data_IF_563071078139
#
_entry.id   IF_563071078139
#
_cell.length_a   1.000
_cell.length_b   1.000
_cell.length_c   1.000
_cell.angle_alpha   90.00
_cell.angle_beta   90.00
_cell.angle_gamma   90.00
#
_symmetry.space_group_name_H-M   'P 1'
#
loop_
_entity.id
_entity.type
_entity.pdbx_description
1 polymer ?
#
# COMPACT_ATOMS: atom_id res chain seq x y z
N UNK A 1 12.45 23.53 -21.44
CA UNK A 1 11.45 22.86 -22.32
C UNK A 1 11.07 21.33 -21.72
N UNK A 2 11.66 20.36 -21.96
CA UNK A 2 11.44 18.97 -21.18
C UNK A 2 10.62 19.17 -19.55
N UNK A 3 11.20 19.80 -18.51
CA UNK A 3 10.35 19.72 -17.47
C UNK A 3 9.15 20.96 -17.45
N UNK A 4 9.10 22.22 -18.53
CA UNK A 4 8.14 22.78 -18.55
C UNK A 4 7.12 22.34 -19.08
N UNK A 5 7.05 21.81 -20.57
CA UNK A 5 6.40 20.65 -21.32
C UNK A 5 5.56 19.26 -20.30
N UNK A 6 6.47 19.16 -19.31
CA UNK A 6 6.00 18.44 -18.34
C UNK A 6 5.33 18.38 -17.33
N UNK A 7 5.20 19.89 -16.88
CA UNK A 7 4.42 20.87 -16.05
C UNK A 7 3.09 21.81 -16.33
N UNK A 8 3.45 21.48 -17.76
CA UNK A 8 2.06 22.12 -18.85
C UNK A 8 0.82 21.39 -19.41
N UNK A 9 1.18 19.64 -19.13
CA UNK A 9 0.65 18.79 -19.73
C UNK A 9 -0.34 18.45 -19.05
N UNK A 10 -1.43 18.52 -19.70
CA UNK A 10 -2.97 18.12 -19.20
C UNK A 10 -2.81 16.27 -19.31
N UNK A 11 -1.62 15.85 -19.51
CA UNK A 11 -1.92 13.79 -19.47
C UNK A 11 -2.12 13.54 -18.35
N UNK A 12 -3.40 12.48 -18.09
CA UNK A 12 -2.69 12.08 -16.48
C UNK A 12 -1.83 11.01 -16.39
N UNK A 13 -1.02 11.70 -15.86
CA UNK A 13 0.03 11.57 -14.76
C UNK A 13 0.19 10.16 -13.76
N UNK A 14 -0.29 8.90 -14.59
CA UNK A 14 -0.08 7.51 -13.99
C UNK A 14 -1.01 7.36 -12.17
N UNK A 15 -0.74 6.37 -11.88
CA UNK A 15 -1.54 5.07 -11.09
C UNK A 15 -2.12 5.62 -9.84
N UNK A 16 -1.89 6.51 -9.75
CA UNK A 16 -2.45 7.54 -8.24
C UNK A 16 -2.69 8.93 -8.83
N UNK A 17 -3.82 9.09 -9.19
CA UNK A 17 -3.89 10.84 -9.91
C UNK A 17 -3.81 11.87 -8.46
N UNK A 18 -2.83 12.29 -8.12
CA UNK A 18 -2.03 13.13 -7.42
C UNK A 18 -2.37 12.57 -5.96
N UNK A 19 -1.43 13.05 -5.05
CA UNK A 19 -1.56 13.44 -3.67
C UNK A 19 -1.39 14.80 -3.55
N UNK A 20 -2.22 15.73 -4.07
CA UNK A 20 -2.33 16.89 -3.61
C UNK A 20 -2.66 16.85 -2.18
N UNK A 21 -2.46 17.73 -1.68
CA UNK A 21 -2.31 17.48 0.02
C UNK A 21 -3.91 18.04 -0.06
N UNK A 22 -4.67 16.88 0.89
CA UNK A 22 -6.01 17.05 1.13
C UNK A 22 -6.97 17.27 0.20
N UNK A 23 -7.33 16.43 -0.80
CA UNK A 23 -8.44 16.79 -1.52
C UNK A 23 -9.18 15.43 -1.78
N UNK A 24 -9.13 14.00 -1.84
CA UNK A 24 -9.66 12.95 -2.29
C UNK A 24 -10.37 12.35 -1.29
N UNK A 25 -11.19 12.80 -0.22
CA UNK A 25 -12.13 11.96 0.45
C UNK A 25 -13.47 12.75 0.00
N UNK A 26 -13.62 13.58 -0.39
CA UNK A 26 -14.85 14.08 -1.01
C UNK A 26 -15.53 13.97 -2.42
N UNK A 27 -15.08 13.09 -3.09
CA UNK A 27 -15.66 12.68 -4.20
C UNK A 27 -15.57 10.75 -4.67
N UNK A 28 -16.55 10.31 -3.96
CA UNK A 28 -17.19 8.98 -4.54
C UNK A 28 -18.59 8.97 -3.93
N UNK A 29 -19.72 9.52 -4.95
CA UNK A 29 -20.65 8.88 -4.95
C UNK A 29 -21.21 9.04 -5.83
N UNK A 30 -21.41 7.46 -6.30
CA UNK A 30 -22.48 7.50 -7.36
C UNK A 30 -23.00 5.84 -7.37
N UNK A 31 -24.14 6.12 -6.64
CA UNK A 31 -25.01 4.42 -6.55
C UNK A 31 -24.81 3.52 -7.41
N UNK A 32 -24.44 2.24 -6.30
CA UNK A 32 -24.92 1.16 -6.49
C UNK A 32 -25.20 0.79 -4.90
N UNK A 33 -26.48 -0.02 -4.73
CA UNK A 33 -27.31 0.22 -3.21
C UNK A 33 -26.16 -0.81 -1.91
N UNK A 34 -25.59 0.19 -1.78
CA UNK A 34 -25.06 -0.34 0.03
C UNK A 34 -24.76 1.19 0.64
N UNK A 35 -24.94 1.42 1.90
CA UNK A 35 -25.06 2.61 2.47
C UNK A 35 -24.11 3.96 2.15
N UNK A 36 -25.05 4.53 2.16
CA UNK A 36 -24.23 5.91 2.11
C UNK A 36 -23.50 7.26 3.11
N UNK A 37 -22.26 6.97 3.29
CA UNK A 37 -21.78 7.82 4.06
C UNK A 37 -21.68 9.54 3.63
N UNK A 38 -22.38 10.14 4.39
CA UNK A 38 -22.17 11.98 4.05
C UNK A 38 -20.87 12.25 4.43
N UNK A 39 -20.83 13.80 4.14
CA UNK A 39 -19.86 14.76 4.33
C UNK A 39 -19.04 14.83 5.44
N UNK A 40 -17.52 14.56 5.52
CA UNK A 40 -16.52 14.75 6.45
C UNK A 40 -16.38 13.91 7.62
N UNK A 41 -15.79 12.50 7.51
CA UNK A 41 -15.96 11.70 8.22
C UNK A 41 -14.55 11.06 8.41
N UNK A 42 -13.90 11.70 9.22
CA UNK A 42 -12.72 11.08 10.20
C UNK A 42 -12.96 9.76 10.25
N UNK A 43 -12.54 8.66 10.16
CA UNK A 43 -12.72 6.89 9.84
C UNK A 43 -13.82 6.98 11.14
N UNK A 44 -15.06 6.61 10.78
CA UNK A 44 -16.20 6.65 12.17
C UNK A 44 -15.19 5.58 12.67
N UNK A 45 -15.32 5.84 14.09
CA UNK A 45 -15.12 4.79 14.78
C UNK A 45 -15.68 3.34 14.63
N UNK A 46 -14.59 2.39 14.77
CA UNK A 46 -14.81 1.38 13.45
C UNK A 46 -15.88 0.58 14.74
N UNK A 47 -17.25 0.32 14.93
CA UNK A 47 -17.76 0.09 15.73
C UNK A 47 -17.06 -1.82 16.11
N UNK A 48 -17.26 -2.16 17.70
CA UNK A 48 -16.62 -2.76 18.10
C UNK A 48 -16.77 -4.89 17.65
N UNK A 49 -18.00 -4.39 16.39
CA UNK A 49 -18.50 -6.10 15.70
C UNK A 49 -18.64 -5.86 14.60
N UNK A 50 -17.51 -4.95 13.70
CA UNK A 50 -17.23 -5.19 12.29
C UNK A 50 -16.24 -6.03 11.99
N UNK A 51 -16.03 -7.02 11.45
CA UNK A 51 -14.89 -8.16 10.81
C UNK A 51 -13.93 -7.35 10.85
N UNK A 52 -12.99 -7.38 11.26
CA UNK A 52 -11.13 -6.69 10.83
C UNK A 52 -10.99 -7.51 9.43
N UNK A 53 -10.86 -6.74 8.10
CA UNK A 53 -10.41 -6.65 7.10
C UNK A 53 -8.73 -6.62 7.01
N UNK A 54 -8.11 -7.80 6.66
CA UNK A 54 -6.55 -7.12 6.22
C UNK A 54 -6.74 -7.40 4.65
N UNK A 55 -6.05 -6.64 4.08
CA UNK A 55 -5.65 -6.09 2.30
C UNK A 55 -4.80 -6.68 2.36
N UNK A 56 -4.75 -6.93 0.77
CA UNK A 56 -3.74 -7.02 -0.07
C UNK A 56 -4.30 -6.42 -1.36
N UNK A 57 -3.44 -5.30 -2.04
CA UNK A 57 -3.76 -4.92 -3.15
C UNK A 57 -2.69 -4.78 -4.25
N UNK A 58 -3.16 -4.97 -5.01
CA UNK A 58 -2.31 -4.78 -6.67
C UNK A 58 -1.67 -6.36 -6.89
N UNK A 59 -1.27 -6.36 -7.93
CA UNK A 59 -0.75 -7.43 -8.63
C UNK A 59 -0.42 -8.62 -7.46
N UNK A 60 -0.41 -9.98 -7.61
CA UNK A 60 0.28 -11.07 -6.82
C UNK A 60 0.83 -11.90 -7.67
N UNK A 61 1.94 -12.34 -7.37
CA UNK A 61 3.11 -13.10 -7.81
C UNK A 61 3.43 -13.96 -6.69
N UNK A 62 4.18 -14.91 -7.34
CA UNK A 62 4.60 -16.41 -6.22
C UNK A 62 5.91 -15.17 -5.09
N UNK A 63 6.44 -14.70 -6.14
CA UNK A 63 7.60 -13.82 -5.20
C UNK A 63 7.07 -12.71 -4.73
N UNK A 64 5.52 -12.46 -4.69
CA UNK A 64 5.38 -11.25 -3.76
C UNK A 64 4.80 -12.20 -2.47
N UNK A 65 4.86 -13.50 -2.74
CA UNK A 65 4.28 -13.97 -1.03
C UNK A 65 2.91 -14.68 -0.87
N UNK A 66 2.19 -15.02 -2.39
CA UNK A 66 1.40 -15.60 -2.41
C UNK A 66 1.22 -16.58 -1.40
N UNK A 67 1.91 -17.81 -0.92
CA UNK A 67 1.97 -18.72 -0.52
C UNK A 67 1.64 -18.19 0.73
N UNK A 68 2.44 -17.04 1.17
CA UNK A 68 3.35 -16.96 2.33
C UNK A 68 1.78 -16.05 3.35
N UNK A 69 1.17 -15.55 2.08
CA UNK A 69 -0.03 -14.57 2.85
C UNK A 69 -0.98 -15.71 3.28
N UNK A 70 -1.29 -16.63 2.50
CA UNK A 70 -2.36 -17.67 3.03
C UNK A 70 -2.13 -18.24 4.60
N UNK A 71 -0.76 -18.73 4.35
CA UNK A 71 0.22 -19.33 5.61
C UNK A 71 -0.04 -18.58 6.73
N UNK A 72 0.41 -17.27 6.72
CA UNK A 72 -0.07 -16.11 7.51
C UNK A 72 -1.24 -15.77 8.24
N UNK A 73 -2.37 -15.53 7.05
CA UNK A 73 -3.56 -15.01 7.11
C UNK A 73 -4.37 -16.88 8.19
N UNK A 74 -3.66 -17.67 7.70
CA UNK A 74 -4.17 -19.13 8.49
C UNK A 74 -4.38 -18.98 10.18
N UNK A 75 -3.05 -18.39 10.48
CA UNK A 75 -2.40 -18.36 11.76
C UNK A 75 -3.18 -17.13 12.14
N UNK A 76 -3.21 -16.09 11.78
CA UNK A 76 -4.23 -15.17 12.52
C UNK A 76 -5.81 -15.60 12.59
N UNK A 77 -6.29 -16.49 11.74
CA UNK A 77 -7.45 -16.69 12.25
C UNK A 77 -7.55 -17.95 13.31
N UNK A 78 -6.71 -18.69 13.61
CA UNK A 78 -6.67 -19.23 14.56
C UNK A 78 -6.54 -18.46 16.03
N UNK A 79 -6.35 -17.12 16.12
CA UNK A 79 -6.66 -16.30 17.02
C UNK A 79 -7.76 -15.40 17.11
N UNK A 80 -8.10 -15.35 15.40
CA UNK A 80 -9.38 -14.15 15.48
C UNK A 80 -10.35 -14.85 14.20
N UNK A 81 -10.63 -15.66 14.83
CA UNK A 81 -12.16 -16.37 13.96
C UNK A 81 -12.50 -14.89 12.64
N UNK A 82 -13.07 -14.03 13.16
CA UNK A 82 -13.95 -13.24 12.47
C UNK A 82 -12.99 -12.26 11.78
N UNK A 83 -11.75 -12.48 11.35
CA UNK A 83 -10.95 -11.72 10.77
C UNK A 83 -11.12 -12.31 8.83
N UNK A 84 -10.90 -10.69 8.25
CA UNK A 84 -11.53 -11.60 6.68
C UNK A 84 -10.09 -10.77 5.74
N UNK A 85 -9.52 -11.90 4.84
CA UNK A 85 -8.36 -11.61 4.24
C UNK A 85 -9.06 -10.97 3.09
N UNK A 86 -8.73 -10.09 2.29
CA UNK A 86 -9.28 -9.24 0.88
C UNK A 86 -8.29 -9.16 0.45
N UNK A 87 -8.14 -9.75 -1.09
CA UNK A 87 -6.88 -9.26 -1.93
C UNK A 87 -7.78 -8.75 -3.13
N UNK A 88 -7.14 -7.46 -3.78
CA UNK A 88 -7.76 -7.17 -4.80
C UNK A 88 -6.52 -6.59 -5.70
N UNK A 89 -7.00 -7.07 -6.89
CA UNK A 89 -5.62 -7.42 -8.01
C UNK A 89 -5.83 -8.56 -8.55
N UNK A 90 -5.15 -8.39 -9.94
CA UNK A 90 -4.86 -9.86 -10.58
C UNK A 90 -3.87 -10.75 -10.36
N UNK A 91 -4.05 -11.69 -10.65
CA UNK A 91 -2.79 -12.94 -10.24
C UNK A 91 -1.74 -13.18 -11.34
N UNK A 92 -0.62 -13.65 -11.55
CA UNK A 92 0.12 -13.84 -12.24
C UNK A 92 1.21 -14.95 -11.87
N UNK A 93 1.28 -16.10 -12.70
CA UNK A 93 0.71 -16.42 -13.95
C UNK A 93 -0.95 -16.80 -13.71
N UNK A 94 -2.01 -16.71 -14.38
CA UNK A 94 -3.09 -16.77 -13.89
C UNK A 94 -3.63 -17.51 -13.24
N UNK A 95 -2.81 -19.11 -13.56
CA UNK A 95 -3.10 -20.32 -12.07
C UNK A 95 -2.98 -19.97 -11.26
N UNK A 96 -1.59 -19.33 -10.52
CA UNK A 96 -1.75 -18.66 -9.17
C UNK A 96 -3.08 -18.15 -8.40
N UNK A 97 -3.53 -17.91 -9.09
CA UNK A 97 -5.50 -17.17 -8.02
C UNK A 97 -6.01 -19.12 -8.01
N UNK A 98 -5.87 -19.73 -8.61
CA UNK A 98 -6.60 -21.16 -8.22
C UNK A 98 -5.54 -21.93 -7.25
N UNK A 99 -4.27 -21.92 -7.54
CA UNK A 99 -3.25 -22.52 -6.57
C UNK A 99 -3.74 -21.60 -5.05
N UNK A 100 -4.12 -20.24 -5.04
CA UNK A 100 -4.10 -19.76 -3.69
C UNK A 100 -5.08 -20.73 -2.94
N UNK A 101 -6.22 -20.31 -3.93
CA UNK A 101 -7.69 -20.52 -3.47
C UNK A 101 -7.69 -21.97 -2.72
N UNK A 102 -7.02 -23.30 -2.96
CA UNK A 102 -6.25 -24.47 -3.29
C UNK A 102 -5.97 -24.42 -1.87
N UNK A 103 -5.16 -23.61 -1.80
CA UNK A 103 -3.77 -23.67 -0.29
C UNK A 103 -5.20 -23.33 0.73
N UNK A 104 -5.96 -22.42 0.18
CA UNK A 104 -6.99 -21.55 1.62
C UNK A 104 -7.64 -22.70 1.72
N UNK A 105 -8.40 -23.50 0.67
CA UNK A 105 -9.20 -24.51 0.67
C UNK A 105 -8.72 -25.93 2.23
N UNK A 106 -7.25 -25.87 1.72
CA UNK A 106 -6.39 -26.79 2.43
C UNK A 106 -6.11 -26.55 3.65
N UNK A 107 -5.99 -25.39 3.65
CA UNK A 107 -5.91 -24.91 5.30
C UNK A 107 -7.13 -24.66 6.31
N UNK A 108 -8.24 -24.57 5.64
CA UNK A 108 -9.60 -24.73 6.29
C UNK A 108 -10.13 -23.29 6.41
N UNK A 109 -9.47 -22.24 5.24
CA UNK A 109 -9.70 -21.00 5.41
C UNK A 109 -10.30 -20.38 4.56
N UNK A 110 -10.74 -20.92 3.75
CA UNK A 110 -11.27 -20.37 2.17
C UNK A 110 -12.48 -19.20 2.46
N UNK A 111 -13.11 -19.82 3.32
CA UNK A 111 -14.58 -18.53 3.58
C UNK A 111 -14.34 -17.16 4.65
N UNK A 112 -12.90 -17.35 5.08
CA UNK A 112 -12.31 -15.83 5.44
C UNK A 112 -10.94 -15.42 4.23
N UNK A 113 -11.26 -15.78 2.71
CA UNK A 113 -10.42 -14.96 1.82
C UNK A 113 -11.46 -14.73 0.60
N UNK A 114 -11.49 -13.53 0.19
CA UNK A 114 -12.01 -12.73 -0.89
C UNK A 114 -10.86 -12.90 -1.76
N UNK A 115 -11.12 -13.03 -3.20
CA UNK A 115 -10.24 -12.71 -3.80
C UNK A 115 -11.31 -11.47 -4.92
N UNK A 116 -10.82 -10.48 -5.01
CA UNK A 116 -11.52 -9.70 -5.89
C UNK A 116 -11.35 -9.67 -7.04
N UNK A 117 -10.56 -10.08 -7.37
CA UNK A 117 -9.60 -9.91 -9.02
C UNK A 117 -9.66 -8.45 -9.21
N UNK A 118 -8.87 -8.01 -10.58
CA UNK A 118 -9.10 -6.56 -10.84
C UNK A 118 -10.27 -5.81 -11.08
N UNK A 119 -10.16 -5.16 -10.14
CA UNK A 119 -11.51 -3.84 -10.06
C UNK A 119 -11.23 -2.63 -10.84
N UNK A 120 -12.19 -1.77 -11.12
CA UNK A 120 -11.95 -0.51 -11.36
C UNK A 120 -11.41 0.58 -10.58
N UNK A 121 -10.59 1.31 -10.89
CA UNK A 121 -9.98 2.37 -10.22
C UNK A 121 -10.39 3.24 -9.23
N UNK A 122 -11.72 3.40 -9.65
CA UNK A 122 -12.46 4.55 -8.57
C UNK A 122 -13.05 3.39 -7.55
N UNK A 123 -12.70 2.42 -7.61
CA UNK A 123 -13.42 1.41 -6.75
C UNK A 123 -12.64 0.83 -5.61
N UNK A 124 -11.52 1.31 -5.86
CA UNK A 124 -10.27 1.08 -5.01
C UNK A 124 -10.25 1.70 -3.49
N UNK A 125 -10.97 3.06 -3.60
CA UNK A 125 -11.03 3.48 -2.35
C UNK A 125 -11.90 3.02 -1.03
N UNK A 126 -13.15 2.46 -1.68
CA UNK A 126 -14.03 1.50 -1.05
C UNK A 126 -13.07 0.78 -0.46
N UNK A 127 -12.40 -0.05 -0.61
CA UNK A 127 -11.53 -1.33 -0.38
C UNK A 127 -10.89 -0.77 0.76
N UNK A 128 -9.83 0.69 0.41
CA UNK A 128 -9.04 0.71 1.27
C UNK A 128 -9.76 1.67 2.79
N UNK A 129 -10.98 2.25 2.74
CA UNK A 129 -11.85 2.55 3.76
C UNK A 129 -12.01 1.42 4.69
N UNK A 130 -12.63 0.18 3.96
CA UNK A 130 -12.85 -1.14 4.70
C UNK A 130 -11.77 -1.56 5.02
N UNK A 131 -10.46 -1.73 4.83
CA UNK A 131 -9.67 -2.45 5.77
C UNK A 131 -9.39 -2.20 6.90
N UNK A 132 -8.61 -2.67 7.79
CA UNK A 132 -8.19 -2.32 9.08
C UNK A 132 -6.69 -2.16 9.34
N UNK A 133 -6.00 -3.17 8.18
CA UNK A 133 -4.72 -2.86 8.04
C UNK A 133 -4.37 -3.22 6.41
N UNK A 134 -2.89 -2.55 6.17
CA UNK A 134 -2.71 -2.82 4.28
C UNK A 134 -1.76 -3.56 4.84
N UNK A 135 -1.68 -4.89 3.84
CA UNK A 135 -0.31 -5.75 4.09
C UNK A 135 0.40 -6.15 2.68
N UNK A 136 1.66 -5.69 2.85
CA UNK A 136 3.04 -6.08 1.88
C UNK A 136 3.42 -7.82 2.52
N UNK A 137 3.52 -8.47 1.48
CA UNK A 137 3.97 -9.71 1.69
C UNK A 137 5.08 -10.57 0.61
N UNK A 138 5.94 -9.20 0.35
CA UNK A 138 6.90 -9.58 -0.98
C UNK A 138 8.17 -10.37 -0.10
N UNK A 139 8.86 -11.13 -0.92
CA UNK A 139 9.34 -12.28 -0.54
C UNK A 139 10.58 -11.76 -0.62
N UNK A 140 12.25 -12.36 -0.25
CA UNK A 140 13.07 -11.73 -0.32
C UNK A 140 14.27 -11.99 -1.34
N UNK A 141 13.39 -11.83 -2.80
CA UNK A 141 13.58 -12.06 -3.97
C UNK A 141 14.63 -10.79 -4.41
N UNK A 142 15.45 -11.07 -5.21
CA UNK A 142 16.34 -9.65 -5.66
C UNK A 142 15.75 -8.49 -6.71
N UNK A 143 14.70 -9.17 -7.22
CA UNK A 143 13.57 -7.83 -7.67
C UNK A 143 12.99 -6.80 -6.65
N UNK A 144 12.44 -7.36 -5.50
CA UNK A 144 11.72 -6.97 -4.67
C UNK A 144 12.79 -6.36 -3.41
N UNK A 145 14.16 -6.36 -3.17
CA UNK A 145 14.94 -6.14 -2.90
C UNK A 145 15.10 -4.28 -3.30
N UNK A 146 15.06 -3.96 -4.71
CA UNK A 146 15.28 -3.00 -5.22
C UNK A 146 13.69 -2.02 -6.15
N UNK A 147 12.65 -2.37 -6.02
CA UNK A 147 11.48 -2.19 -6.25
C UNK A 147 10.59 -1.77 -5.04
N UNK A 148 9.81 -0.46 -5.31
CA UNK A 148 9.21 -0.09 -4.42
C UNK A 148 8.08 -0.54 -4.33
N UNK A 149 6.95 -1.05 -3.44
CA UNK A 149 5.55 -1.20 -3.28
C UNK A 149 4.65 0.17 -3.38
N UNK A 150 4.54 0.17 -4.64
CA UNK A 150 3.44 2.04 -4.57
C UNK A 150 2.70 1.65 -3.35
N UNK A 151 1.78 0.49 -3.21
CA UNK A 151 0.86 0.54 -2.49
C UNK A 151 0.96 0.88 -1.07
N UNK A 152 2.19 0.83 -0.52
CA UNK A 152 2.16 1.03 0.91
C UNK A 152 2.09 2.74 0.67
N UNK A 153 1.96 3.58 0.15
CA UNK A 153 1.63 4.85 -0.46
C UNK A 153 -0.07 5.10 -0.38
N UNK A 154 -0.66 4.13 -0.84
CA UNK A 154 -2.07 4.03 -1.12
C UNK A 154 -2.47 3.68 0.68
N UNK A 155 -2.04 2.73 1.22
CA UNK A 155 -2.70 2.74 2.45
C UNK A 155 -1.98 3.65 3.61
N UNK A 156 -1.18 4.07 3.55
CA UNK A 156 -0.71 5.78 4.70
C UNK A 156 -1.33 6.81 4.25
N UNK A 157 -2.35 6.87 3.02
CA UNK A 157 -2.87 7.77 2.42
C UNK A 157 -4.39 7.55 3.57
N UNK A 158 -4.67 6.46 3.32
CA UNK A 158 -5.98 6.32 3.71
C UNK A 158 -5.80 5.50 5.14
N UNK A 159 -4.71 5.99 5.98
CA UNK A 159 -4.39 6.24 6.96
C UNK A 159 -4.34 4.91 8.26
N UNK A 160 -4.47 3.58 6.99
CA UNK A 160 -4.12 2.27 7.41
C UNK A 160 -2.79 1.76 7.95
N UNK A 161 -2.48 1.76 9.23
CA UNK A 161 -1.59 0.99 9.51
C UNK A 161 -0.92 -0.54 8.10
N UNK A 162 0.47 0.04 8.57
CA UNK A 162 1.10 -0.86 7.21
C UNK A 162 1.59 -2.09 8.00
N UNK A 163 1.40 -3.63 7.35
CA UNK A 163 2.53 -4.63 8.04
C UNK A 163 3.00 -4.68 6.75
N UNK A 164 4.59 -5.03 6.26
CA UNK A 164 5.70 -5.13 5.22
C UNK A 164 6.48 -6.39 5.42
N UNK A 165 7.23 -7.14 4.53
CA UNK A 165 8.27 -7.71 4.79
C UNK A 165 9.69 -6.69 5.02
N UNK A 166 10.45 -6.52 5.85
CA UNK A 166 11.73 -6.36 5.93
C UNK A 166 12.49 -6.09 4.55
N UNK A 167 12.14 -5.12 4.10
CA UNK A 167 13.34 -5.35 2.85
C UNK A 167 14.24 -3.81 2.63
N UNK A 168 15.17 -3.72 1.60
CA UNK A 168 15.76 -2.82 1.50
C UNK A 168 15.18 -1.30 0.41
N UNK A 169 14.05 -2.10 -0.03
CA UNK A 169 13.30 -1.15 -0.67
C UNK A 169 11.77 -0.55 0.21
N UNK A 170 12.09 -1.01 0.99
CA UNK A 170 10.79 -0.68 2.06
C UNK A 170 10.79 -0.37 3.37
N UNK A 171 12.24 -0.44 3.76
CA UNK A 171 12.93 0.05 5.11
C UNK A 171 12.83 1.86 5.00
N UNK A 172 13.07 2.50 3.99
CA UNK A 172 12.83 3.59 3.86
C UNK A 172 11.13 4.20 4.25
N UNK A 173 10.39 3.41 4.26
CA UNK A 173 8.43 4.25 4.06
C UNK A 173 8.16 3.44 5.26
N UNK A 174 8.36 2.53 5.96
CA UNK A 174 7.63 1.57 6.98
C UNK A 174 8.87 2.01 7.88
N UNK A 175 8.51 2.92 9.23
CA UNK A 175 8.90 2.57 10.26
C UNK A 175 8.22 1.81 11.43
N UNK A 176 9.19 0.66 12.01
CA UNK A 176 8.32 -0.10 12.86
C UNK A 176 8.48 0.56 14.40
N UNK A 177 6.50 0.43 14.34
CA UNK A 177 5.95 1.37 15.96
C UNK A 177 5.71 2.11 15.48
N UNK A 178 5.79 3.07 14.21
CA UNK A 178 5.30 4.39 13.92
C UNK A 178 4.67 4.08 13.00
N UNK A 179 4.66 3.67 11.71
CA UNK A 179 3.24 3.80 10.86
C UNK A 179 3.19 2.39 10.86
N UNK A 180 3.59 1.65 11.15
CA UNK A 180 3.69 0.06 10.79
C UNK A 180 4.58 -0.96 11.50
N UNK A 181 4.55 -2.09 10.80
CA UNK A 181 5.11 -3.03 11.16
C UNK A 181 6.27 -3.71 10.00
N UNK A 182 7.64 -3.93 10.39
CA UNK A 182 8.20 -4.35 9.41
C UNK A 182 8.80 -5.81 9.85
N UNK A 183 8.29 -6.61 9.08
CA UNK A 183 8.43 -8.39 9.61
C UNK A 183 9.33 -8.83 8.86
N UNK A 184 10.37 -10.01 9.35
CA UNK A 184 11.00 -10.88 8.49
C UNK A 184 10.83 -11.36 7.44
N UNK A 185 11.35 -11.00 6.05
CA UNK A 185 10.68 -11.45 5.01
C UNK A 185 10.35 -13.01 4.81
N UNK A 186 9.69 -13.73 4.55
CA UNK A 186 9.52 -15.09 4.34
C UNK A 186 9.32 -15.81 5.53
N UNK A 187 8.73 -14.75 6.35
CA UNK A 187 7.70 -15.83 7.64
C UNK A 187 6.65 -15.15 8.06
N UNK A 188 5.81 -16.42 7.77
CA UNK A 188 4.27 -16.60 7.94
C UNK A 188 4.43 -16.01 9.68
N UNK A 189 4.79 -16.34 10.58
CA UNK A 189 4.60 -16.55 11.76
C UNK A 189 4.49 -14.97 12.30
N UNK A 190 5.83 -14.26 11.52
CA UNK A 190 6.07 -12.79 11.89
C UNK A 190 4.99 -11.64 11.80
N UNK A 191 4.52 -12.19 10.34
CA UNK A 191 3.06 -11.82 9.50
C UNK A 191 1.96 -11.97 10.03
N UNK A 192 1.74 -13.18 10.96
CA UNK A 192 0.71 -12.69 11.53
C UNK A 192 0.68 -12.16 13.14
N UNK A 193 1.89 -12.47 13.57
CA UNK A 193 1.49 -11.68 14.83
C UNK A 193 1.61 -9.92 14.74
N UNK A 194 2.56 -9.59 14.04
CA UNK A 194 2.15 -7.93 13.82
C UNK A 194 0.96 -7.45 13.41
N UNK A 195 -0.09 -8.84 12.35
CA UNK A 195 -1.36 -8.37 12.18
C UNK A 195 -2.09 -8.66 13.13
N UNK A 196 -2.02 -9.86 14.13
CA UNK A 196 -3.14 -9.68 15.46
C UNK A 196 -2.41 -8.68 16.01
N UNK A 197 -1.39 -8.01 16.72
CA UNK A 197 -0.53 -6.65 17.17
C UNK A 197 -2.05 -5.30 16.79
N UNK A 198 -2.40 -5.36 15.53
CA UNK A 198 -2.69 -4.34 15.09
C UNK A 198 -4.51 -4.62 15.35
N UNK A 199 -4.94 -5.73 15.28
CA UNK A 199 -6.08 -6.12 15.01
C UNK A 199 -6.53 -6.26 16.31
N UNK A 200 -6.18 -6.81 17.43
CA UNK A 200 -6.51 -6.17 18.96
C UNK A 200 -6.40 -5.35 19.65
N UNK A 201 -5.47 -4.15 18.89
CA UNK A 201 -5.73 -2.66 19.64
C UNK A 201 -6.13 -1.96 18.43
N UNK A 202 -7.17 -1.71 17.70
CA UNK A 202 -8.09 -0.74 16.87
C UNK A 202 -7.69 0.48 17.06
N UNK A 203 -7.24 0.87 18.23
CA UNK A 203 -7.10 2.53 18.82
C UNK A 203 -5.31 2.73 18.55
N UNK A 204 -4.44 1.98 18.73
CA UNK A 204 -2.57 1.40 18.79
C UNK A 204 -3.11 1.87 16.98
N UNK A 205 -3.97 1.06 16.54
CA UNK A 205 -3.62 0.47 14.42
C UNK A 205 -4.23 1.78 13.94
N UNK A 206 -4.95 2.45 14.26
CA UNK A 206 -5.56 3.80 14.10
C UNK A 206 -4.38 5.09 14.19
N UNK A 207 -3.74 4.86 15.08
CA UNK A 207 -2.49 5.77 16.17
C UNK A 207 -1.42 5.71 14.40
N UNK A 208 -0.96 4.28 14.50
CA UNK A 208 -0.15 4.39 13.16
C UNK A 208 -0.30 4.87 12.01
N UNK A 209 -1.84 4.23 11.68
CA UNK A 209 -2.48 4.91 10.34
C UNK A 209 -2.20 6.20 10.10
N UNK A 210 -2.38 7.28 11.36
CA UNK A 210 -2.40 8.41 11.26
C UNK A 210 -0.74 8.80 11.13
N UNK A 211 0.10 8.54 11.51
CA UNK A 211 1.10 9.10 11.39
C UNK A 211 1.77 8.30 10.10
N UNK A 212 1.49 7.41 9.71
CA UNK A 212 1.66 6.79 7.75
C UNK A 212 0.89 7.92 7.01
N UNK A 213 -0.34 8.59 7.28
CA UNK A 213 -1.10 9.45 6.65
C UNK A 213 -0.12 10.86 6.49
N UNK A 214 0.82 11.40 7.82
CA UNK A 214 1.66 12.52 7.83
C UNK A 214 2.48 12.53 7.29
N UNK A 215 3.13 10.85 6.81
CA UNK A 215 4.34 10.84 6.17
C UNK A 215 4.61 10.92 4.85
N UNK A 216 3.15 10.64 4.63
CA UNK A 216 2.74 10.37 2.75
C UNK A 216 2.53 11.82 2.58
N UNK A 217 1.72 12.67 3.30
CA UNK A 217 1.36 14.38 3.17
C UNK A 217 2.67 14.86 2.70
N UNK A 218 3.15 14.87 4.14
CA UNK A 218 4.90 16.02 4.04
C UNK A 218 5.75 14.98 3.68
N UNK A 219 6.07 14.06 3.00
CA UNK A 219 7.01 13.31 2.27
C UNK A 219 7.03 12.50 1.19
N UNK A 220 6.17 12.10 1.09
CA UNK A 220 6.01 10.84 0.45
C UNK A 220 5.03 11.06 -0.69
N UNK A 221 4.61 12.42 -1.09
CA UNK A 221 3.96 13.11 -2.31
C UNK A 221 4.56 13.20 -3.26
N UNK A 222 3.78 13.62 -4.81
CA UNK A 222 4.33 14.17 -5.91
C UNK A 222 5.04 15.40 -5.67
N UNK A 223 4.08 16.30 -4.78
CA UNK A 223 4.28 18.04 -5.00
C UNK A 223 5.69 17.51 -3.99
N UNK A 224 6.45 16.95 -3.55
CA UNK A 224 7.39 16.32 -2.71
C UNK A 224 8.49 16.43 -3.77
N UNK A 225 8.13 14.96 -4.54
CA UNK A 225 9.31 14.64 -5.48
C UNK A 225 9.33 15.37 -6.59
N UNK A 226 8.43 15.99 -6.65
CA UNK A 226 8.67 16.72 -7.95
C UNK A 226 9.85 18.32 -7.62
N UNK A 227 9.74 18.62 -6.42
CA UNK A 227 10.81 19.38 -6.00
C UNK A 227 12.12 19.05 -5.70
N UNK A 228 11.93 17.97 -5.32
CA UNK A 228 13.28 17.08 -5.41
C UNK A 228 13.95 16.83 -6.80
N UNK A 229 13.21 16.15 -7.48
CA UNK A 229 13.93 16.02 -9.09
C UNK A 229 14.20 17.27 -9.81
N UNK A 230 13.56 18.22 -9.53
CA UNK A 230 13.95 19.96 -10.16
C UNK A 230 15.07 20.08 -9.43
N UNK A 231 15.28 20.16 -8.49
CA UNK A 231 16.66 20.30 -7.63
C UNK A 231 17.74 19.58 -8.25
N UNK A 232 17.51 18.28 -8.44
CA UNK A 232 18.94 17.24 -8.95
C UNK A 232 18.62 17.10 -10.35
N UNK A 233 18.05 18.05 -11.02
CA UNK A 233 18.07 18.30 -12.55
C UNK A 233 18.62 19.27 -12.53
N UNK A 234 18.65 20.61 -11.90
CA UNK A 234 19.18 21.94 -11.68
C UNK A 234 20.63 21.76 -11.46
N UNK A 235 20.98 21.13 -10.36
CA UNK A 235 22.53 20.38 -10.11
C UNK A 235 23.29 19.90 -11.13
N UNK A 236 22.63 18.79 -11.72
CA UNK A 236 23.06 18.18 -12.69
C UNK A 236 23.87 18.84 -14.27
N UNK A 237 22.30 20.02 -14.45
CA UNK A 237 22.95 20.53 -15.51
C UNK A 237 24.28 21.58 -15.29
N UNK A 238 23.99 22.37 -13.82
CA UNK A 238 25.21 23.23 -13.46
C UNK A 238 26.79 22.43 -13.77
N UNK A 239 26.64 20.93 -12.88
CA UNK A 239 27.97 20.67 -12.84
C UNK A 239 28.38 20.45 -14.33
N UNK A 240 27.30 20.30 -15.47
CA UNK A 240 28.20 20.03 -16.48
C UNK A 240 28.37 21.67 -17.86
N UNK A 241 27.71 22.86 -17.05
CA UNK A 241 28.05 23.67 -17.77
C UNK A 241 29.40 24.10 -17.30
N UNK A 242 30.03 24.42 -15.98
CA UNK A 242 31.39 24.04 -15.51
C UNK A 242 32.32 23.69 -16.47
N UNK A 243 31.93 21.96 -16.45
CA UNK A 243 32.86 21.47 -17.02
C UNK A 243 33.15 21.54 -18.61
N UNK A 244 31.85 22.30 -19.50
CA UNK A 244 31.81 22.67 -20.83
C UNK A 244 32.49 23.91 -20.78
N UNK A 245 32.98 24.45 -19.61
CA UNK A 245 33.73 26.39 -19.66
C UNK A 245 35.32 26.25 -19.70
N UNK A 246 35.27 24.59 -19.26
CA UNK A 246 36.46 24.33 -18.81
C UNK A 246 37.50 23.70 -20.24
N UNK A 247 36.57 22.98 -20.70
CA UNK A 247 36.67 22.51 -22.02
C UNK A 247 36.87 23.13 -23.14
N UNK A 248 36.26 24.54 -23.07
CA UNK A 248 35.96 25.42 -24.51
C UNK A 248 37.13 26.43 -24.05
N UNK A 249 37.87 26.69 -22.90
CA UNK A 249 39.27 27.64 -22.38
C UNK A 249 40.40 26.66 -22.33
N UNK A 250 40.68 25.63 -23.11
CA UNK A 250 42.17 24.91 -23.65
C UNK A 250 42.16 24.87 -25.37
#
# INVERSE_FOLDING_TARGET
QIAQDFAESDVPKTTLFNFPAVEFVRAATLTLALPTPGREQSRGERGPEAEPVVLYLGGMERNRGSALMVEAFARVLREMPAAQLLVVGHFMPPDLEQEVADHAARLGIADSLTLAGRVPFETIGRYLQQAAVGWVTWQAARKNQRNIPTKLFEYMAYGLPVVSSDLPSTRPFVHDGVNGYRVRADDPAAHAAAILALLRDPGYAARLGRAGRILVQERWNWQEMEKRLLRLVEELISVNGEISEVADRQ
#
